data_IF_803713612212
#
_entry.id   IF_803713612212
#
_cell.length_a   1.000
_cell.length_b   1.000
_cell.length_c   1.000
_cell.angle_alpha   90.00
_cell.angle_beta   90.00
_cell.angle_gamma   90.00
#
_symmetry.space_group_name_H-M   'P 1'
#
loop_
_entity.id
_entity.type
_entity.pdbx_description
1 polymer ?
#
# COMPACT_ATOMS: atom_id res chain seq x y z
N UNK A 1 2.78 -38.94 -19.83
CA UNK A 1 1.89 -39.14 -18.55
C UNK A 1 0.69 -38.48 -19.02
N UNK A 2 -0.61 -38.91 -18.55
CA UNK A 2 -1.81 -38.78 -19.04
C UNK A 2 -3.00 -37.71 -18.17
N UNK A 3 -2.84 -36.96 -19.08
CA UNK A 3 -3.29 -35.11 -18.98
C UNK A 3 -4.64 -35.20 -17.59
N UNK A 4 -5.46 -36.81 -17.39
CA UNK A 4 -6.36 -37.23 -16.62
C UNK A 4 -5.94 -37.07 -15.09
N UNK A 5 -4.51 -38.06 -14.84
CA UNK A 5 -4.04 -38.19 -13.82
C UNK A 5 -3.48 -36.94 -13.01
N UNK A 6 -2.97 -36.05 -13.85
CA UNK A 6 -2.51 -35.15 -13.22
C UNK A 6 -3.54 -34.14 -12.84
N UNK A 7 -4.97 -34.20 -13.35
CA UNK A 7 -5.80 -33.72 -13.29
C UNK A 7 -6.53 -34.17 -11.34
N UNK A 8 -6.38 -35.28 -11.50
CA UNK A 8 -6.82 -35.80 -10.20
C UNK A 8 -5.78 -35.69 -8.86
N UNK A 9 -4.59 -35.81 -9.58
CA UNK A 9 -3.85 -35.17 -8.13
C UNK A 9 -3.40 -34.20 -8.15
N UNK A 10 -3.78 -32.99 -8.65
CA UNK A 10 -4.21 -31.69 -8.52
C UNK A 10 -4.96 -31.26 -7.52
N UNK A 11 -6.18 -31.99 -7.94
CA UNK A 11 -7.39 -31.95 -7.26
C UNK A 11 -7.72 -32.33 -5.93
N UNK A 12 -6.62 -33.26 -5.43
CA UNK A 12 -6.36 -33.48 -4.19
C UNK A 12 -5.75 -32.87 -3.76
N UNK A 13 -4.34 -32.10 -4.19
CA UNK A 13 -3.55 -31.18 -3.31
C UNK A 13 -3.71 -30.12 -3.13
N UNK A 14 -5.10 -29.98 -4.14
CA UNK A 14 -5.64 -28.58 -3.98
C UNK A 14 -6.99 -28.41 -2.73
N UNK A 15 -7.46 -30.08 -2.68
CA UNK A 15 -8.10 -29.55 -1.31
C UNK A 15 -7.00 -30.12 0.03
N UNK A 16 -6.15 -30.63 0.12
CA UNK A 16 -5.06 -30.70 0.94
C UNK A 16 -4.83 -29.33 1.43
N UNK A 17 -4.76 -28.38 0.29
CA UNK A 17 -4.01 -26.98 0.75
C UNK A 17 -5.00 -26.17 0.92
N UNK A 18 -6.54 -26.51 0.69
CA UNK A 18 -7.53 -25.57 0.93
C UNK A 18 -7.63 -25.84 2.32
N UNK A 19 -7.60 -27.03 3.39
CA UNK A 19 -8.13 -27.55 4.68
C UNK A 19 -6.82 -26.61 5.35
N UNK A 20 -5.49 -26.84 5.26
CA UNK A 20 -4.60 -26.68 5.33
C UNK A 20 -4.33 -24.65 5.70
N UNK A 21 -5.25 -23.80 4.75
CA UNK A 21 -5.47 -22.53 4.78
C UNK A 21 -6.07 -22.63 5.95
N UNK A 22 -7.46 -23.32 6.21
CA UNK A 22 -8.13 -22.83 7.26
C UNK A 22 -7.69 -22.92 8.16
N UNK A 23 -6.79 -23.61 8.56
CA UNK A 23 -6.07 -24.14 10.25
C UNK A 23 -5.18 -22.74 10.49
N UNK A 24 -4.61 -21.31 9.26
CA UNK A 24 -3.65 -20.21 9.17
C UNK A 24 -4.14 -19.26 10.54
N UNK A 25 -3.60 -18.79 11.01
CA UNK A 25 -3.87 -17.49 11.48
C UNK A 25 -4.81 -16.44 11.24
N UNK A 26 -5.77 -15.87 11.35
CA UNK A 26 -5.87 -14.48 11.10
C UNK A 26 -5.61 -13.45 11.64
N UNK A 27 -4.06 -13.27 11.63
CA UNK A 27 -2.91 -12.29 11.53
C UNK A 27 -2.73 -11.83 10.28
N UNK A 28 -2.04 -10.53 10.89
CA UNK A 28 -0.97 -9.78 9.59
C UNK A 28 0.43 -11.01 9.25
N UNK A 29 0.84 -11.26 8.28
CA UNK A 29 1.98 -11.62 8.18
C UNK A 29 2.71 -12.32 6.78
N UNK A 30 3.45 -12.67 6.58
CA UNK A 30 3.87 -13.49 5.32
C UNK A 30 3.74 -14.82 5.25
N UNK A 31 3.31 -15.19 3.60
CA UNK A 31 3.06 -16.78 3.46
C UNK A 31 4.11 -16.75 2.11
N UNK A 32 4.94 -18.20 2.15
CA UNK A 32 5.57 -18.73 1.44
C UNK A 32 4.97 -19.79 0.64
N UNK A 33 4.89 -19.92 -0.45
CA UNK A 33 4.62 -21.09 -1.61
C UNK A 33 5.43 -22.02 -1.53
N UNK A 34 6.04 -22.86 -1.42
CA UNK A 34 7.11 -24.09 -1.41
C UNK A 34 6.39 -24.96 -2.40
N UNK A 35 7.56 -25.92 -3.66
CA UNK A 35 8.00 -26.85 -3.58
C UNK A 35 7.80 -28.20 -2.98
N UNK A 36 7.39 -29.67 -3.43
CA UNK A 36 8.00 -30.52 -2.88
C UNK A 36 9.48 -30.75 -1.79
N UNK A 37 10.03 -29.85 -2.81
CA UNK A 37 11.88 -30.16 -2.89
C UNK A 37 11.91 -28.65 -2.30
N UNK A 38 11.19 -28.11 -1.57
CA UNK A 38 11.28 -26.81 -0.68
C UNK A 38 11.56 -25.91 -0.93
N UNK A 39 11.77 -25.90 -2.51
CA UNK A 39 12.15 -24.37 -3.40
C UNK A 39 10.85 -23.38 -3.41
N UNK A 40 11.03 -22.18 -2.91
CA UNK A 40 10.64 -21.01 -2.67
C UNK A 40 10.31 -20.57 -3.86
N UNK A 41 8.59 -20.41 -4.46
CA UNK A 41 8.20 -20.09 -5.16
C UNK A 41 7.41 -18.93 -5.25
N UNK A 42 6.93 -18.69 -4.23
CA UNK A 42 6.32 -17.01 -4.06
C UNK A 42 6.54 -16.79 -2.43
N UNK A 43 6.46 -15.38 -2.32
CA UNK A 43 6.71 -14.70 -1.39
C UNK A 43 5.29 -14.14 -1.62
N UNK A 44 4.46 -13.67 -0.13
CA UNK A 44 3.14 -12.11 -0.33
C UNK A 44 2.91 -11.81 1.37
N UNK A 45 2.44 -11.04 1.04
CA UNK A 45 2.21 -10.36 2.31
C UNK A 45 0.26 -10.45 2.10
N UNK A 46 -0.03 -10.81 3.79
CA UNK A 46 -1.45 -10.19 4.04
C UNK A 46 -1.90 -9.76 5.17
N UNK A 47 -2.67 -9.50 5.05
CA UNK A 47 -3.78 -8.78 6.37
C UNK A 47 -4.27 -9.45 7.53
N UNK A 48 -4.88 -10.76 6.94
CA UNK A 48 -5.51 -12.16 7.42
C UNK A 48 -4.72 -13.22 6.64
N UNK A 49 -3.77 -14.05 7.20
CA UNK A 49 -3.48 -15.45 6.41
C UNK A 49 -4.64 -16.32 6.10
N UNK A 50 -5.14 -16.33 7.02
CA UNK A 50 -6.13 -17.32 6.37
C UNK A 50 -6.66 -17.01 5.14
N UNK A 51 -7.73 -16.03 5.38
CA UNK A 51 -8.44 -15.25 4.44
C UNK A 51 -7.45 -15.22 3.03
N UNK A 52 -6.57 -14.64 2.64
CA UNK A 52 -5.42 -14.51 2.03
C UNK A 52 -4.72 -15.77 1.48
N UNK A 53 -4.12 -16.87 1.91
CA UNK A 53 -3.92 -18.17 1.23
C UNK A 53 -5.00 -18.65 0.80
N UNK A 54 -6.35 -18.83 1.80
CA UNK A 54 -7.50 -19.67 1.15
C UNK A 54 -8.11 -18.99 -0.04
N UNK A 55 -8.37 -17.92 -0.05
CA UNK A 55 -8.75 -17.26 -1.56
C UNK A 55 -7.59 -17.78 -3.03
N UNK A 56 -6.45 -18.42 -2.84
CA UNK A 56 -6.19 -18.91 -3.95
C UNK A 56 -6.72 -20.46 -3.94
N UNK A 57 -7.16 -21.12 -3.23
CA UNK A 57 -7.67 -22.17 -3.65
C UNK A 57 -9.37 -21.99 -3.48
N UNK A 58 -9.79 -21.32 -3.43
CA UNK A 58 -11.11 -21.11 -3.79
C UNK A 58 -11.23 -21.77 -5.57
N UNK A 59 -12.86 -22.38 -5.61
CA UNK A 59 -13.52 -22.78 -7.38
C UNK A 59 -13.33 -21.58 -8.17
N UNK A 60 -13.66 -20.37 -7.48
CA UNK A 60 -14.34 -19.17 -8.20
C UNK A 60 -12.80 -18.13 -8.32
N UNK A 61 -11.75 -18.43 -8.06
CA UNK A 61 -10.45 -17.72 -8.06
C UNK A 61 -9.93 -17.64 -9.39
N UNK A 62 -10.12 -17.03 -9.70
CA UNK A 62 -9.68 -15.85 -10.95
C UNK A 62 -8.55 -15.42 -11.29
N UNK A 63 -7.49 -16.84 -10.83
CA UNK A 63 -5.77 -16.29 -10.87
C UNK A 63 -5.13 -15.90 -12.03
N UNK A 64 -5.92 -15.69 -13.18
CA UNK A 64 -5.48 -15.61 -14.23
C UNK A 64 -4.22 -16.66 -14.85
N UNK A 65 -3.70 -16.99 -16.01
CA UNK A 65 -2.86 -17.58 -16.53
C UNK A 65 -1.59 -18.56 -15.52
N UNK A 66 -1.12 -17.21 -15.23
CA UNK A 66 -0.14 -17.21 -14.59
C UNK A 66 0.28 -17.38 -13.16
N UNK A 67 -0.86 -17.13 -12.45
CA UNK A 67 -0.54 -17.64 -11.27
C UNK A 67 -1.46 -19.18 -10.46
N UNK A 68 -1.91 -19.14 -12.01
CA UNK A 68 -2.31 -21.23 -11.89
C UNK A 68 -1.38 -22.19 -12.55
N UNK A 69 -0.05 -21.55 -13.32
CA UNK A 69 0.78 -22.25 -13.25
C UNK A 69 1.80 -22.27 -11.84
N UNK A 70 1.56 -21.26 -10.98
CA UNK A 70 1.92 -21.16 -10.13
C UNK A 70 1.87 -22.54 -9.01
N UNK A 71 0.39 -22.05 -8.98
CA UNK A 71 -0.51 -23.39 -7.89
C UNK A 71 -0.26 -24.99 -8.47
N UNK A 72 0.15 -25.11 -9.67
CA UNK A 72 0.36 -26.41 -9.80
C UNK A 72 1.48 -26.83 -9.60
N UNK A 73 2.78 -26.26 -9.28
CA UNK A 73 4.35 -26.11 -8.57
C UNK A 73 3.88 -26.66 -6.64
N UNK A 74 3.10 -26.08 -6.37
CA UNK A 74 2.92 -25.54 -4.70
C UNK A 74 2.54 -27.02 -4.18
N UNK A 75 3.31 -27.54 -3.33
CA UNK A 75 3.37 -28.56 -2.33
C UNK A 75 2.65 -28.31 -0.99
N UNK A 76 3.25 -26.88 -0.10
CA UNK A 76 2.88 -26.81 1.23
C UNK A 76 2.82 -24.91 1.13
N UNK A 77 2.19 -24.42 1.87
CA UNK A 77 2.54 -23.40 2.46
C UNK A 77 2.84 -22.94 3.84
N UNK A 78 4.11 -21.84 4.00
CA UNK A 78 4.85 -21.60 5.08
C UNK A 78 3.76 -20.24 5.93
N UNK A 79 4.21 -20.06 7.00
CA UNK A 79 3.59 -18.13 7.00
C UNK A 79 4.47 -18.03 8.31
N UNK A 80 4.91 -16.84 7.96
CA UNK A 80 5.07 -15.89 9.54
C UNK A 80 4.47 -14.86 9.96
N UNK A 81 4.22 -15.07 11.00
CA UNK A 81 2.94 -14.06 11.37
C UNK A 81 4.13 -12.63 12.13
N UNK A 82 3.42 -11.44 11.80
CA UNK A 82 3.69 -10.39 11.93
C UNK A 82 2.51 -9.77 12.68
N UNK A 83 3.11 -8.61 14.10
CA UNK A 83 2.61 -7.99 14.57
C UNK A 83 1.76 -6.54 14.15
N UNK A 84 2.57 -6.46 12.53
CA UNK A 84 1.56 -5.43 11.91
C UNK A 84 1.35 -5.28 10.28
N UNK A 85 0.96 -4.82 9.43
CA UNK A 85 0.69 -4.92 7.60
C UNK A 85 2.31 -4.59 7.58
N UNK A 86 2.53 -3.49 8.25
CA UNK A 86 3.73 -2.48 8.21
C UNK A 86 4.99 -3.65 7.71
N UNK A 87 5.05 -4.15 9.32
CA UNK A 87 6.09 -5.67 9.34
C UNK A 87 6.36 -6.53 8.47
N UNK A 88 4.86 -7.23 8.05
CA UNK A 88 4.67 -7.78 6.69
C UNK A 88 5.04 -7.42 5.30
N UNK A 89 4.93 -6.19 5.26
CA UNK A 89 5.26 -5.48 4.10
C UNK A 89 6.58 -5.38 3.94
N UNK A 90 7.36 -5.27 5.19
CA UNK A 90 8.97 -5.13 5.38
C UNK A 90 9.43 -6.59 5.01
N UNK A 91 9.40 -7.64 5.75
CA UNK A 91 9.42 -8.54 5.70
C UNK A 91 9.04 -9.66 4.23
N UNK A 92 7.86 -9.34 3.66
CA UNK A 92 7.94 -9.84 2.76
C UNK A 92 9.12 -8.99 1.12
N UNK A 93 9.15 -7.82 1.62
CA UNK A 93 10.42 -6.99 0.94
C UNK A 93 11.16 -7.72 0.75
N UNK A 94 11.93 -7.79 2.22
CA UNK A 94 13.01 -8.31 2.46
C UNK A 94 13.19 -9.90 2.21
N UNK A 95 12.62 -10.84 1.91
CA UNK A 95 12.68 -12.63 1.39
C UNK A 95 12.52 -12.02 -0.04
N UNK A 96 12.05 -11.65 -0.71
CA UNK A 96 11.87 -11.34 -2.20
C UNK A 96 13.34 -10.83 -2.76
N UNK A 97 13.69 -10.11 -1.93
CA UNK A 97 15.38 -9.35 -2.41
C UNK A 97 16.45 -10.84 -2.09
N UNK A 98 16.35 -11.33 -1.00
CA UNK A 98 16.76 -12.05 -0.62
C UNK A 98 17.19 -13.31 -1.03
N UNK A 99 16.04 -13.98 -1.78
CA UNK A 99 15.70 -15.11 -2.29
C UNK A 99 15.29 -15.39 -3.86
N UNK A 100 14.77 -14.17 -4.51
CA UNK A 100 14.63 -13.82 -5.41
C UNK A 100 13.55 -15.10 -6.14
N UNK A 101 12.09 -15.29 -5.46
CA UNK A 101 11.20 -16.56 -5.65
C UNK A 101 11.06 -16.44 -7.08
N UNK A 102 10.96 -17.49 -8.10
CA UNK A 102 10.68 -17.98 -9.37
C UNK A 102 8.93 -16.49 -9.89
N UNK A 103 7.92 -16.51 -8.80
CA UNK A 103 6.72 -16.19 -9.12
C UNK A 103 6.63 -14.33 -8.59
N UNK A 104 8.02 -14.16 -7.58
CA UNK A 104 7.78 -13.07 -7.69
C UNK A 104 8.82 -12.44 -8.82
N UNK A 105 10.14 -12.99 -9.67
CA UNK A 105 10.61 -12.68 -10.30
C UNK A 105 9.70 -12.29 -11.75
N UNK A 106 9.33 -12.93 -11.74
CA UNK A 106 8.11 -12.88 -13.21
C UNK A 106 7.33 -11.87 -13.17
N UNK A 107 6.59 -11.11 -12.23
CA UNK A 107 6.39 -10.45 -12.56
C UNK A 107 6.55 -9.11 -12.23
N UNK A 108 7.83 -9.07 -13.20
CA UNK A 108 8.97 -7.87 -13.05
C UNK A 108 9.41 -7.01 -14.12
N UNK A 109 9.03 -7.87 -15.32
CA UNK A 109 9.41 -7.66 -16.60
C UNK A 109 9.25 -6.23 -17.09
N UNK A 110 9.87 -5.26 -17.09
CA UNK A 110 9.88 -4.13 -17.19
C UNK A 110 9.27 -2.82 -16.08
N UNK A 111 8.88 -3.51 -14.42
CA UNK A 111 8.63 -2.64 -13.75
C UNK A 111 9.58 -2.18 -12.57
N UNK A 112 10.22 -1.00 -12.18
CA UNK A 112 11.14 -0.87 -10.91
C UNK A 112 9.97 -0.54 -10.10
N UNK A 113 10.53 -1.24 -8.87
CA UNK A 113 9.95 -1.21 -7.43
C UNK A 113 10.05 -0.19 -7.24
N UNK A 114 9.15 0.12 -6.30
CA UNK A 114 9.09 1.41 -5.32
C UNK A 114 10.21 1.37 -4.00
N UNK A 115 11.15 2.29 -3.37
CA UNK A 115 11.77 1.95 -2.54
C UNK A 115 11.43 3.56 -1.26
N UNK A 116 11.33 3.29 0.00
CA UNK A 116 11.25 4.53 0.70
C UNK A 116 12.51 5.20 0.99
N UNK A 117 12.52 6.04 0.70
CA UNK A 117 14.07 6.91 1.13
C UNK A 117 13.72 7.65 1.49
N UNK A 118 14.87 7.89 3.02
CA UNK A 118 14.78 8.93 4.06
C UNK A 118 15.89 9.79 4.10
N UNK A 119 15.70 10.73 4.09
CA UNK A 119 17.05 11.83 3.78
C UNK A 119 17.73 12.16 4.71
N UNK A 120 18.30 11.38 5.99
CA UNK A 120 18.82 11.35 6.95
C UNK A 120 19.89 12.49 7.44
N UNK A 121 20.48 12.47 5.87
CA UNK A 121 21.77 13.55 6.40
C UNK A 121 21.68 15.33 6.35
N UNK A 122 19.86 15.41 6.16
CA UNK A 122 19.47 17.29 5.66
C UNK A 122 19.26 17.28 7.31
N UNK A 123 18.98 18.81 7.30
CA UNK A 123 19.02 19.42 9.20
C UNK A 123 17.36 18.97 9.06
N UNK A 124 16.53 18.75 8.15
CA UNK A 124 15.06 17.96 8.50
C UNK A 124 14.75 16.88 7.53
N UNK A 125 15.43 16.00 7.92
CA UNK A 125 15.18 14.85 7.07
C UNK A 125 13.61 14.84 6.29
N UNK A 126 13.69 14.23 5.14
CA UNK A 126 12.57 13.82 4.35
C UNK A 126 11.96 12.51 4.04
N UNK A 127 10.90 11.79 4.07
CA UNK A 127 10.48 10.95 3.32
C UNK A 127 9.60 10.62 2.40
N UNK A 128 10.46 9.59 1.35
CA UNK A 128 10.00 9.84 -0.12
C UNK A 128 9.59 8.43 -0.45
N UNK A 129 8.68 8.40 -1.56
CA UNK A 129 8.33 7.13 -2.18
C UNK A 129 9.19 7.15 -3.65
N UNK A 130 10.43 6.44 -4.12
CA UNK A 130 11.34 6.67 -4.99
C UNK A 130 11.01 5.35 -5.83
N UNK A 131 11.18 5.61 -7.40
CA UNK A 131 11.11 4.21 -8.08
C UNK A 131 13.29 4.19 -8.52
N UNK A 132 13.79 5.37 -7.91
CA UNK A 132 15.52 5.71 -8.97
C UNK A 132 15.74 5.72 -7.34
N UNK A 133 16.22 4.72 -6.54
CA UNK A 133 17.26 5.31 -5.17
C UNK A 133 18.64 5.63 -5.48
N UNK A 134 19.07 5.57 -6.88
CA UNK A 134 19.96 6.20 -7.36
C UNK A 134 20.27 7.62 -7.97
N UNK A 135 19.07 8.46 -7.58
CA UNK A 135 19.33 9.67 -7.79
C UNK A 135 20.17 10.59 -6.94
N UNK A 136 20.43 11.55 -7.51
CA UNK A 136 21.64 12.01 -6.55
C UNK A 136 20.70 13.07 -5.73
N UNK A 137 19.57 13.02 -5.46
CA UNK A 137 18.77 13.60 -4.24
C UNK A 137 18.62 12.72 -3.16
N UNK A 138 18.86 11.09 -3.52
CA UNK A 138 19.02 10.73 -2.42
C UNK A 138 20.20 9.79 -1.80
N UNK A 139 21.37 10.49 -2.74
CA UNK A 139 22.47 10.39 -1.96
C UNK A 139 23.00 10.34 -0.41
N UNK A 140 23.45 9.16 -0.18
CA UNK A 140 23.52 9.02 1.68
C UNK A 140 22.44 8.83 2.31
N UNK A 141 20.66 8.78 1.43
CA UNK A 141 19.45 8.52 2.36
C UNK A 141 19.69 6.94 2.80
N UNK A 142 19.15 6.87 4.19
CA UNK A 142 18.51 5.31 4.37
C UNK A 142 17.27 4.60 3.05
N UNK A 143 17.23 3.88 2.54
CA UNK A 143 16.53 2.70 1.41
C UNK A 143 15.88 1.86 2.50
N UNK A 144 14.72 1.81 2.14
CA UNK A 144 13.84 0.92 2.70
C UNK A 144 13.27 0.27 1.25
N UNK A 145 13.21 -1.10 0.71
CA UNK A 145 12.40 -1.75 0.00
C UNK A 145 13.78 -2.60 -0.58
N UNK A 146 13.45 -3.16 -2.18
CA UNK A 146 11.95 -3.00 -2.79
C UNK A 146 10.67 -3.49 -2.44
N UNK A 147 9.66 -2.56 -2.55
CA UNK A 147 7.91 -3.17 -2.16
C UNK A 147 7.54 -3.35 -3.50
N UNK A 148 6.62 -4.72 -3.07
CA UNK A 148 5.88 -4.90 -4.37
C UNK A 148 4.73 -4.48 -4.71
N UNK A 149 4.05 -3.73 -3.44
CA UNK A 149 3.27 -3.07 -4.28
C UNK A 149 3.00 -1.27 -3.69
N UNK A 150 3.09 -0.70 -4.62
CA UNK A 150 2.82 0.94 -4.43
C UNK A 150 1.80 1.47 -3.55
N UNK A 151 1.08 0.82 -4.05
CA UNK A 151 -0.86 1.64 -3.21
C UNK A 151 -0.39 1.09 -2.07
N UNK A 152 0.07 -0.29 -1.33
CA UNK A 152 0.30 -0.42 -0.03
C UNK A 152 1.01 0.32 0.29
N UNK A 153 2.62 0.24 0.12
CA UNK A 153 3.15 1.55 0.81
C UNK A 153 2.35 2.97 0.97
N UNK A 154 2.08 3.22 -0.16
CA UNK A 154 1.43 4.42 0.25
C UNK A 154 0.47 4.92 1.32
N UNK A 155 0.00 4.05 1.38
CA UNK A 155 -1.59 3.73 2.19
C UNK A 155 -0.61 3.52 4.05
N UNK A 156 0.49 2.87 4.04
CA UNK A 156 1.23 2.98 5.19
C UNK A 156 1.68 4.22 5.21
N UNK A 157 2.26 4.89 4.21
CA UNK A 157 3.06 6.16 4.63
C UNK A 157 1.83 7.17 5.23
N UNK A 158 0.82 6.54 4.81
CA UNK A 158 -0.16 7.68 5.52
C UNK A 158 -0.82 7.56 6.40
N UNK A 159 -0.67 6.35 7.22
CA UNK A 159 -0.91 6.31 8.16
C UNK A 159 -0.07 6.37 9.35
N UNK A 160 1.64 6.33 9.32
CA UNK A 160 2.71 6.68 9.79
C UNK A 160 2.84 8.18 9.90
N UNK A 161 2.23 9.07 8.71
CA UNK A 161 2.30 10.19 9.07
C UNK A 161 1.69 10.81 9.89
N UNK A 162 0.19 10.18 10.59
CA UNK A 162 -0.53 10.62 11.65
C UNK A 162 0.33 10.52 12.82
N UNK A 163 1.27 9.82 13.01
CA UNK A 163 2.40 9.42 14.11
C UNK A 163 3.81 10.34 14.42
N UNK A 164 3.95 10.26 13.21
CA UNK A 164 5.52 10.95 13.14
C UNK A 164 5.71 12.31 12.30
N UNK A 165 4.44 12.73 12.16
CA UNK A 165 4.12 13.70 11.38
C UNK A 165 5.54 14.20 10.40
N UNK A 166 6.08 13.44 9.46
CA UNK A 166 7.33 13.88 8.74
C UNK A 166 6.62 14.55 7.42
N UNK A 167 7.75 15.26 6.71
CA UNK A 167 7.80 15.80 5.46
C UNK A 167 7.79 14.78 4.53
N UNK A 168 7.06 15.43 3.61
CA UNK A 168 7.15 14.51 1.95
C UNK A 168 7.66 15.70 0.80
N UNK A 169 7.71 16.68 0.99
CA UNK A 169 7.92 17.96 0.64
C UNK A 169 9.59 17.84 0.23
N UNK A 170 9.95 18.24 -1.25
CA UNK A 170 11.14 18.41 -1.78
C UNK A 170 11.68 19.65 -1.70
N UNK A 171 11.48 20.62 -0.80
CA UNK A 171 12.17 21.99 -0.01
C UNK A 171 13.09 21.67 0.36
N UNK A 172 14.25 22.72 0.09
CA UNK A 172 15.67 22.89 0.85
C UNK A 172 15.44 23.42 2.36
N UNK A 173 15.09 22.95 3.10
CA UNK A 173 14.76 22.95 4.93
C UNK A 173 16.39 23.41 5.62
N UNK A 174 16.49 24.46 5.25
CA UNK A 174 17.95 24.36 6.85
C UNK A 174 17.39 25.04 7.82
N UNK A 175 18.16 24.21 8.95
CA UNK A 175 18.16 25.10 10.21
C UNK A 175 18.68 26.84 10.16
N UNK A 176 17.79 27.64 11.20
CA UNK A 176 18.35 29.09 11.05
C UNK A 176 18.10 30.09 9.56
N UNK A 177 17.85 29.34 8.25
CA UNK A 177 17.60 30.07 7.05
C UNK A 177 16.52 30.93 7.15
N UNK A 178 16.74 32.12 6.94
CA UNK A 178 16.07 33.21 6.82
C UNK A 178 15.11 32.97 5.79
N UNK A 179 15.05 32.11 4.73
CA UNK A 179 14.08 31.83 4.03
C UNK A 179 12.60 30.74 4.55
N UNK A 180 13.02 30.21 5.21
CA UNK A 180 12.29 29.60 6.40
C UNK A 180 11.05 30.55 6.43
N UNK A 181 11.27 32.05 6.87
CA UNK A 181 9.82 32.79 6.97
C UNK A 181 8.79 33.10 6.00
N UNK A 182 9.49 32.87 4.89
CA UNK A 182 8.65 32.69 3.52
C UNK A 182 7.70 31.62 2.87
N UNK A 183 7.64 30.54 3.72
CA UNK A 183 7.24 29.36 3.77
C UNK A 183 6.04 29.61 4.39
N UNK A 184 4.58 29.03 3.65
CA UNK A 184 3.87 28.90 4.71
C UNK A 184 3.34 27.42 5.06
N UNK A 185 3.41 26.84 6.09
CA UNK A 185 2.04 25.85 5.90
C UNK A 185 1.32 25.01 4.91
N UNK A 186 1.93 23.88 4.60
CA UNK A 186 0.88 23.16 3.60
C UNK A 186 -0.15 22.35 3.94
N UNK A 187 -1.17 22.14 3.52
CA UNK A 187 -2.25 21.18 3.68
C UNK A 187 -1.42 20.09 4.73
N UNK A 188 -0.64 19.58 4.53
CA UNK A 188 -0.40 18.50 5.25
C UNK A 188 -0.26 18.70 7.12
N UNK A 189 0.27 19.81 7.25
CA UNK A 189 0.54 20.64 8.71
C UNK A 189 -0.74 21.16 8.80
N UNK A 190 -2.20 21.42 7.95
CA UNK A 190 -3.28 21.60 8.52
C UNK A 190 -3.51 20.64 8.81
N UNK A 191 -3.77 19.45 8.47
CA UNK A 191 -4.49 17.79 8.92
C UNK A 191 -3.71 17.13 9.68
N UNK A 192 -2.23 17.69 10.40
CA UNK A 192 -1.78 17.32 11.21
C UNK A 192 -1.23 16.12 10.75
N UNK A 193 -0.26 16.18 9.91
CA UNK A 193 0.55 15.34 9.17
C UNK A 193 1.92 15.41 8.98
N UNK A 194 2.45 16.91 9.19
CA UNK A 194 3.38 17.35 8.98
C UNK A 194 3.83 18.19 10.38
N UNK A 195 4.54 18.35 10.66
CA UNK A 195 5.29 19.53 11.91
C UNK A 195 5.74 21.03 11.29
N UNK A 196 5.74 21.16 10.16
CA UNK A 196 5.81 21.91 9.27
C UNK A 196 7.09 22.54 9.61
N UNK A 197 8.20 21.76 9.67
CA UNK A 197 9.96 22.35 9.48
C UNK A 197 10.26 23.74 9.06
N UNK A 198 9.45 23.52 7.43
CA UNK A 198 9.76 24.79 6.06
C UNK A 198 9.16 25.97 6.83
N UNK A 199 8.45 26.06 7.77
CA UNK A 199 7.87 27.36 8.35
C UNK A 199 8.29 27.48 9.88
N UNK A 200 9.07 27.13 10.54
CA UNK A 200 9.85 27.23 11.85
C UNK A 200 8.56 26.72 13.15
N UNK A 201 7.42 25.86 13.17
CA UNK A 201 6.85 25.35 13.77
C UNK A 201 7.14 24.38 14.54
N UNK A 202 8.81 23.96 14.67
CA UNK A 202 9.24 22.76 14.89
C UNK A 202 10.49 23.04 15.59
N UNK A 203 11.56 22.61 16.28
CA UNK A 203 13.13 22.68 16.19
C UNK A 203 13.53 21.57 15.59
N UNK A 204 14.86 21.54 15.19
CA UNK A 204 15.61 20.68 14.60
C UNK A 204 15.59 19.63 14.83
N UNK A 205 15.95 19.67 16.74
CA UNK A 205 16.00 18.58 17.70
C UNK A 205 14.95 17.89 17.52
N UNK A 206 13.70 18.56 18.49
CA UNK A 206 12.48 17.50 18.07
C UNK A 206 11.90 16.97 16.53
N UNK A 207 11.99 17.27 15.62
CA UNK A 207 12.05 16.74 14.56
C UNK A 207 12.78 15.70 14.16
N UNK A 208 14.02 15.88 14.42
CA UNK A 208 14.79 14.61 14.28
C UNK A 208 14.60 13.49 15.32
N UNK A 209 14.05 13.99 16.65
CA UNK A 209 13.33 12.93 17.41
C UNK A 209 12.49 12.29 16.37
N UNK A 210 11.54 13.16 16.38
CA UNK A 210 10.02 12.21 15.29
C UNK A 210 10.76 11.14 14.67
N UNK A 211 11.77 11.95 13.27
CA UNK A 211 12.84 10.67 12.58
C UNK A 211 13.08 9.59 12.78
N UNK A 212 13.64 10.19 14.08
CA UNK A 212 14.45 8.47 15.25
C UNK A 212 13.87 7.58 15.25
N UNK A 213 12.24 8.54 16.04
CA UNK A 213 11.33 7.38 16.28
C UNK A 213 10.83 6.52 14.98
N UNK A 214 10.55 7.02 13.48
CA UNK A 214 9.86 6.87 12.52
C UNK A 214 11.21 5.52 11.92
N UNK A 215 12.19 5.67 11.94
CA UNK A 215 13.51 4.88 11.75
C UNK A 215 13.20 3.46 12.63
N UNK A 216 13.22 3.89 14.22
CA UNK A 216 13.33 2.84 15.00
C UNK A 216 12.24 2.03 14.62
N UNK A 217 10.69 2.16 14.58
CA UNK A 217 9.94 1.92 14.19
C UNK A 217 9.39 0.49 12.67
N UNK A 218 10.42 1.07 11.70
CA UNK A 218 11.39 0.72 10.25
C UNK A 218 11.63 -0.29 10.68
N UNK A 219 12.76 -0.49 11.66
CA UNK A 219 13.23 -1.28 12.07
C UNK A 219 13.56 -2.60 13.36
N UNK A 220 12.54 -2.04 13.95
CA UNK A 220 12.07 -2.90 15.44
C UNK A 220 11.00 -3.51 15.27
N UNK A 221 10.46 -4.50 15.74
CA UNK A 221 9.10 -4.86 16.28
C UNK A 221 8.46 -3.53 16.68
N UNK A 222 6.76 -3.71 17.04
CA UNK A 222 6.51 -2.41 17.64
C UNK A 222 5.98 -2.59 18.84
N UNK A 223 5.79 -4.23 19.35
CA UNK A 223 5.50 -4.39 20.95
C UNK A 223 7.13 -3.76 21.69
N UNK A 224 8.22 -3.67 20.95
CA UNK A 224 9.60 -2.91 21.52
C UNK A 224 9.56 -1.55 21.69
N UNK A 225 8.60 -1.25 20.41
CA UNK A 225 8.72 0.14 20.40
C UNK A 225 7.81 0.71 21.25
N UNK A 226 6.46 0.03 21.56
CA UNK A 226 5.66 0.79 22.42
C UNK A 226 5.59 0.62 24.19
N UNK A 227 6.41 -0.59 24.30
CA UNK A 227 7.57 -0.91 25.58
C UNK A 227 8.48 0.42 25.91
N UNK A 228 9.19 0.94 24.58
CA UNK A 228 10.34 1.73 25.04
C UNK A 228 9.20 3.19 25.16
N UNK A 229 8.32 3.40 24.37
CA UNK A 229 7.46 4.79 24.67
C UNK A 229 6.78 5.00 25.87
N UNK A 230 6.41 3.83 26.53
CA UNK A 230 5.57 3.65 27.56
C UNK A 230 6.84 3.93 28.63
N UNK A 231 8.43 3.42 28.74
CA UNK A 231 9.18 3.76 29.90
C UNK A 231 9.17 5.12 29.53
N UNK A 232 9.51 5.90 28.41
CA UNK A 232 9.88 7.40 28.33
C UNK A 232 8.74 8.17 28.31
N UNK A 233 7.49 7.89 28.01
CA UNK A 233 6.40 8.45 29.15
C UNK A 233 6.37 8.68 30.67
N UNK A 234 6.84 7.32 31.13
CA UNK A 234 6.67 7.58 32.95
C UNK A 234 7.69 8.14 33.59
N UNK A 235 8.87 7.99 32.47
CA UNK A 235 10.10 9.06 33.17
C UNK A 235 10.09 10.40 33.06
N UNK A 236 9.18 11.08 31.75
CA UNK A 236 8.73 12.34 31.37
C UNK A 236 7.37 12.86 32.38
N UNK A 237 7.39 12.03 32.99
CA UNK A 237 5.98 12.33 33.77
C UNK A 237 6.26 12.17 35.30
N UNK A 238 7.47 11.57 35.66
CA UNK A 238 8.10 11.29 36.96
C UNK A 238 9.21 13.17 36.92
N UNK A 239 9.51 13.40 35.85
CA UNK A 239 10.28 14.73 35.70
C UNK A 239 9.44 15.73 35.29
N UNK A 240 7.87 15.63 35.50
CA UNK A 240 7.20 16.57 35.56
C UNK A 240 7.11 17.81 34.30
N UNK A 241 7.21 16.79 33.43
CA UNK A 241 7.58 16.93 32.14
C UNK A 241 6.34 17.15 30.85
N UNK A 242 5.17 17.24 31.79
CA UNK A 242 3.58 17.08 30.95
C UNK A 242 3.16 17.11 29.87
N UNK A 243 4.14 18.10 29.33
CA UNK A 243 3.74 18.40 28.17
C UNK A 243 4.64 17.43 26.96
N UNK A 244 5.84 16.96 27.36
CA UNK A 244 6.35 15.54 26.79
C UNK A 244 4.95 14.29 27.10
N UNK A 245 5.40 13.66 27.92
CA UNK A 245 4.54 12.58 28.56
C UNK A 245 3.66 13.03 27.53
N UNK A 246 2.42 13.55 27.22
CA UNK A 246 0.96 14.06 26.87
C UNK A 246 1.31 13.39 25.44
N UNK A 247 2.52 14.10 24.55
CA UNK A 247 3.21 14.30 23.18
C UNK A 247 3.72 12.48 23.11
N UNK A 248 3.75 11.86 24.08
CA UNK A 248 4.64 10.32 23.94
C UNK A 248 3.19 9.48 24.18
N UNK A 249 2.16 10.47 24.94
CA UNK A 249 1.12 9.11 25.21
C UNK A 249 0.12 9.04 23.65
N UNK A 250 -0.34 10.19 23.18
CA UNK A 250 -0.80 10.34 22.04
C UNK A 250 0.10 9.36 20.54
N UNK A 251 1.17 9.27 21.03
CA UNK A 251 2.30 8.61 19.96
C UNK A 251 1.98 7.47 20.50
N UNK A 252 1.72 6.81 21.52
CA UNK A 252 0.92 5.14 21.80
C UNK A 252 -0.16 5.06 21.43
N UNK A 253 -0.93 6.02 21.68
CA UNK A 253 -2.62 5.78 21.26
C UNK A 253 -2.56 5.66 19.70
N UNK A 254 -1.65 6.73 19.05
CA UNK A 254 -2.10 6.10 17.54
C UNK A 254 -1.51 5.31 16.86
N UNK A 255 -0.40 4.77 17.54
CA UNK A 255 0.27 3.41 16.89
C UNK A 255 -0.48 2.07 17.61
N UNK A 256 -1.19 2.54 18.38
CA UNK A 256 -2.14 1.19 18.75
C UNK A 256 -3.73 0.78 18.26
N UNK A 257 -4.15 2.43 17.72
CA UNK A 257 -5.27 2.85 16.79
C UNK A 257 -4.64 2.21 15.48
N UNK A 258 -3.19 2.11 14.61
CA UNK A 258 -2.62 1.77 13.52
C UNK A 258 -3.65 0.82 12.77
N UNK A 259 -3.81 -0.39 14.05
CA UNK A 259 -4.60 -1.86 13.55
C UNK A 259 -6.03 -1.71 13.52
N UNK A 260 -6.78 -0.99 14.32
CA UNK A 260 -8.17 -0.47 14.16
C UNK A 260 -8.46 -0.16 13.06
N UNK A 261 -8.02 0.92 12.52
CA UNK A 261 -8.39 2.03 11.49
C UNK A 261 -7.85 1.26 9.95
N UNK A 262 -7.55 0.08 9.74
CA UNK A 262 -7.34 -0.43 9.17
C UNK A 262 -8.83 -1.77 8.91
N UNK A 263 -9.14 -1.87 10.24
CA UNK A 263 -10.65 -2.40 9.85
C UNK A 263 -11.52 -1.56 9.98
N UNK A 264 -11.74 -0.24 9.47
CA UNK A 264 -12.58 0.30 9.42
C UNK A 264 -12.80 0.68 7.98
N UNK A 265 -13.87 0.79 7.70
CA UNK A 265 -14.16 1.22 6.03
C UNK A 265 -13.74 1.62 5.09
N UNK A 266 -12.00 1.19 4.42
CA UNK A 266 -11.89 0.87 3.45
C UNK A 266 -11.89 -0.67 2.65
N UNK A 267 -13.02 -0.71 2.12
CA UNK A 267 -12.69 -2.03 1.22
C UNK A 267 -11.60 -2.17 0.25
N UNK A 268 -10.52 -2.06 0.67
CA UNK A 268 -9.29 -2.29 0.23
C UNK A 268 -9.52 -3.75 -0.70
N UNK A 269 -10.10 -3.55 -1.62
CA UNK A 269 -10.11 -4.70 -2.34
C UNK A 269 -8.50 -4.41 -3.08
N UNK A 270 -7.99 -5.53 -2.79
CA UNK A 270 -6.77 -5.95 -3.35
C UNK A 270 -7.18 -6.01 -5.13
N UNK A 271 -5.87 -5.67 -5.85
CA UNK A 271 -6.16 -5.45 -6.94
C UNK A 271 -6.73 -7.14 -7.88
N UNK A 272 -7.13 -8.01 -7.29
CA UNK A 272 -7.65 -9.25 -7.18
C UNK A 272 -9.11 -9.58 -6.41
N UNK A 273 -9.18 -8.85 -6.01
CA UNK A 273 -11.00 -8.45 -5.26
C UNK A 273 -11.82 -7.45 -6.99
N UNK A 274 -11.50 -6.65 -6.99
CA UNK A 274 -12.20 -5.46 -8.01
C UNK A 274 -12.25 -6.81 -9.09
N UNK A 275 -11.73 -7.77 -9.42
CA UNK A 275 -12.17 -8.49 -10.65
C UNK A 275 -12.82 -10.17 -9.96
N UNK A 276 -13.15 -10.32 -8.57
CA UNK A 276 -13.46 -11.36 -7.83
C UNK A 276 -15.35 -11.51 -8.46
N UNK A 277 -15.51 -10.36 -8.60
CA UNK A 277 -17.16 -10.47 -9.41
C UNK A 277 -17.19 -10.76 -10.25
N UNK A 278 -17.80 -12.25 -10.79
CA UNK A 278 -17.68 -12.37 -12.15
C UNK A 278 -18.25 -11.08 -13.24
N UNK A 279 -17.45 -10.30 -13.87
CA UNK A 279 -17.98 -9.57 -14.60
C UNK A 279 -19.21 -9.53 -15.61
N UNK A 280 -19.86 -10.67 -15.80
CA UNK A 280 -20.97 -10.45 -16.48
C UNK A 280 -22.14 -10.05 -15.31
N UNK A 281 -21.96 -10.60 -14.22
CA UNK A 281 -23.14 -10.37 -13.33
C UNK A 281 -23.02 -8.56 -12.72
N UNK A 282 -21.99 -8.17 -13.15
CA UNK A 282 -21.79 -6.73 -12.83
C UNK A 282 -22.67 -5.88 -14.14
N UNK A 283 -22.03 -6.41 -15.19
CA UNK A 283 -23.23 -6.09 -16.13
C UNK A 283 -24.68 -5.98 -16.13
N UNK A 284 -25.27 -7.66 -15.62
CA UNK A 284 -26.66 -7.93 -15.28
C UNK A 284 -27.23 -7.21 -14.30
N UNK A 285 -26.66 -7.01 -13.27
CA UNK A 285 -27.08 -6.13 -12.15
C UNK A 285 -27.08 -4.97 -13.16
N UNK A 286 -26.09 -4.10 -13.57
CA UNK A 286 -26.22 -2.62 -14.41
C UNK A 286 -27.89 -2.72 -15.27
N UNK A 287 -27.32 -3.77 -15.87
CA UNK A 287 -28.93 -3.82 -17.00
C UNK A 287 -30.02 -4.20 -16.10
N UNK A 288 -30.27 -4.41 -14.97
CA UNK A 288 -31.72 -4.34 -14.45
C UNK A 288 -31.82 -3.49 -14.32
N UNK A 289 -30.99 -2.71 -13.48
CA UNK A 289 -31.06 -0.80 -12.81
C UNK A 289 -31.29 -0.14 -13.66
N UNK A 290 -30.50 -0.08 -14.91
CA UNK A 290 -31.05 0.43 -16.11
C UNK A 290 -32.52 0.51 -17.39
N UNK A 291 -33.34 -0.87 -16.72
CA UNK A 291 -33.53 -1.22 -17.50
C UNK A 291 -34.01 -1.81 -18.83
N UNK A 292 -32.55 -1.90 -19.28
CA UNK A 292 -31.82 -2.26 -20.63
C UNK A 292 -32.73 -3.75 -21.17
N UNK A 293 -33.12 -3.74 -22.36
CA UNK A 293 -33.76 -5.47 -22.54
C UNK A 293 -32.21 -6.30 -23.50
N UNK A 294 -32.31 -5.35 -24.16
CA UNK A 294 -30.78 -5.51 -24.84
C UNK A 294 -29.06 -6.14 -24.11
N UNK A 295 -28.47 -6.70 -24.53
CA UNK A 295 -27.29 -7.12 -24.14
C UNK A 295 -26.28 -6.57 -23.68
N UNK A 296 -25.83 -5.56 -23.16
CA UNK A 296 -24.75 -4.59 -22.91
C UNK A 296 -23.52 -5.16 -22.67
N UNK A 297 -22.38 -4.96 -23.27
CA UNK A 297 -21.74 -5.63 -24.06
C UNK A 297 -20.40 -4.09 -23.78
N UNK A 298 -20.61 -3.24 -24.48
CA UNK A 298 -19.90 -1.93 -24.33
C UNK A 298 -20.41 -0.81 -23.13
N UNK A 299 -19.46 -0.27 -22.53
CA UNK A 299 -20.13 0.67 -21.86
C UNK A 299 -19.05 2.15 -21.58
N UNK A 300 -19.34 2.97 -21.95
CA UNK A 300 -18.55 4.12 -22.21
C UNK A 300 -18.85 5.25 -20.48
N UNK A 301 -17.72 5.44 -20.17
CA UNK A 301 -18.55 6.84 -19.07
C UNK A 301 -17.19 8.07 -19.46
N UNK A 302 -17.68 8.76 -18.72
CA UNK A 302 -17.04 10.31 -19.25
C UNK A 302 -17.05 11.03 -17.95
N UNK A 303 -16.12 11.52 -17.47
CA UNK A 303 -16.04 12.27 -16.86
C UNK A 303 -15.39 13.75 -17.05
N UNK A 304 -15.85 14.73 -16.64
CA UNK A 304 -15.65 16.17 -17.16
C UNK A 304 -15.04 16.90 -16.00
N UNK A 305 -13.77 17.62 -15.63
CA UNK A 305 -13.22 18.25 -14.43
C UNK A 305 -12.84 19.70 -15.13
N UNK A 306 -13.37 20.70 -14.63
CA UNK A 306 -13.32 22.23 -14.93
C UNK A 306 -12.30 22.56 -13.78
N UNK A 307 -10.68 23.03 -14.31
CA UNK A 307 -9.97 23.96 -13.41
C UNK A 307 -10.33 25.32 -13.64
N UNK A 308 -10.50 25.86 -12.22
CA UNK A 308 -11.27 27.16 -11.95
C UNK A 308 -10.63 28.22 -13.18
N UNK A 309 -11.96 28.23 -13.79
CA UNK A 309 -12.39 29.43 -15.22
C UNK A 309 -11.59 29.64 -16.36
N UNK A 310 -10.94 28.48 -16.92
CA UNK A 310 -9.53 27.97 -18.06
C UNK A 310 -9.87 26.90 -19.02
N UNK A 311 -9.29 25.89 -18.11
CA UNK A 311 -9.21 24.67 -19.04
C UNK A 311 -10.43 23.10 -18.65
N UNK A 312 -11.25 23.12 -19.54
CA UNK A 312 -12.15 21.98 -19.67
C UNK A 312 -11.31 20.53 -20.04
N UNK A 313 -10.99 19.80 -18.80
CA UNK A 313 -10.61 18.50 -19.54
C UNK A 313 -12.14 17.40 -19.64
N UNK A 314 -11.78 16.33 -20.25
CA UNK A 314 -12.91 15.47 -20.51
C UNK A 314 -11.63 14.30 -20.59
N UNK A 315 -12.12 13.48 -19.69
CA UNK A 315 -11.62 11.91 -19.31
C UNK A 315 -12.68 10.66 -20.01
N UNK A 316 -12.41 9.71 -21.19
CA UNK A 316 -13.26 8.85 -21.28
C UNK A 316 -12.46 7.25 -20.70
N UNK A 317 -13.36 6.39 -20.18
CA UNK A 317 -12.93 5.36 -20.03
C UNK A 317 -13.94 4.44 -20.52
N UNK A 318 -13.56 3.27 -20.80
CA UNK A 318 -14.42 2.31 -21.81
C UNK A 318 -14.39 1.13 -20.89
N UNK A 319 -15.31 0.20 -20.84
CA UNK A 319 -15.40 -1.42 -20.28
C UNK A 319 -16.37 -1.89 -21.86
N UNK A 320 -15.88 -3.43 -22.02
CA UNK A 320 -15.66 -4.33 -22.59
C UNK A 320 -16.25 -5.33 -22.05
N UNK A 321 -17.41 -6.18 -22.46
CA UNK A 321 -18.12 -7.20 -21.66
C UNK A 321 -17.62 -7.50 -20.16
N UNK A 322 -17.86 -6.12 -19.41
CA UNK A 322 -17.62 -5.93 -17.96
C UNK A 322 -15.94 -6.06 -17.54
N UNK A 323 -14.78 -5.83 -18.43
CA UNK A 323 -13.53 -5.54 -17.96
C UNK A 323 -13.06 -4.27 -18.76
N UNK A 324 -12.36 -3.42 -18.54
CA UNK A 324 -11.91 -2.54 -18.84
C UNK A 324 -11.03 -2.72 -19.89
N UNK A 325 -11.63 -1.78 -20.90
CA UNK A 325 -11.00 -1.54 -22.03
C UNK A 325 -9.96 -0.53 -22.89
N UNK A 326 -8.93 -0.59 -22.21
CA UNK A 326 -7.55 0.95 -22.15
C UNK A 326 -7.71 1.26 -23.61
N UNK A 327 -8.20 0.12 -24.69
CA UNK A 327 -7.48 0.99 -26.34
C UNK A 327 -8.60 1.93 -26.20
N UNK A 328 -10.18 2.00 -25.69
CA UNK A 328 -10.85 3.03 -25.75
C UNK A 328 -10.65 4.05 -24.84
N UNK A 329 -9.78 4.60 -24.14
CA UNK A 329 -9.52 5.48 -23.13
C UNK A 329 -9.33 6.55 -24.11
N UNK A 330 -9.74 7.63 -23.50
CA UNK A 330 -9.18 8.79 -24.31
C UNK A 330 -9.68 10.09 -23.63
N UNK A 331 -8.50 11.28 -23.36
CA UNK A 331 -8.49 12.38 -22.88
C UNK A 331 -9.08 13.20 -24.24
N UNK A 332 -9.80 13.95 -23.74
CA UNK A 332 -10.65 15.36 -24.71
C UNK A 332 -10.04 16.76 -23.83
N UNK A 333 -9.06 17.47 -24.23
CA UNK A 333 -8.54 18.81 -23.96
C UNK A 333 -9.76 19.65 -24.76
N UNK A 334 -10.56 20.24 -24.72
CA UNK A 334 -11.47 21.40 -25.15
C UNK A 334 -11.99 22.42 -24.55
N UNK A 335 -12.24 23.56 -25.57
CA UNK A 335 -12.56 24.95 -25.32
C UNK A 335 -14.01 24.15 -25.57
N UNK A 336 -14.92 24.34 -24.74
CA UNK A 336 -16.32 24.39 -24.74
C UNK A 336 -16.60 25.73 -24.25
N UNK A 337 -16.63 26.84 -25.34
CA UNK A 337 -17.70 28.13 -25.43
C UNK A 337 -19.12 27.76 -24.86
N UNK A 338 -20.07 27.52 -24.10
CA UNK A 338 -21.29 27.61 -23.43
C UNK A 338 -21.77 28.89 -23.77
N UNK A 339 -21.85 28.80 -24.89
CA UNK A 339 -22.80 30.29 -25.51
C UNK A 339 -23.94 30.16 -25.13
N UNK A 340 -24.60 30.74 -23.85
CA UNK A 340 -26.04 31.05 -23.38
C UNK A 340 -26.80 31.21 -24.79
N UNK A 341 -26.99 30.58 -25.06
CA UNK A 341 -28.20 30.68 -25.98
C UNK A 341 -29.93 30.89 -25.49
N UNK A 342 -30.45 31.77 -24.57
CA UNK A 342 -31.54 31.81 -23.98
C UNK A 342 -32.72 31.24 -24.47
N UNK A 343 -33.41 30.38 -24.06
CA UNK A 343 -35.13 30.42 -24.25
C UNK A 343 -35.39 30.14 -22.41
#
# INVERSE_FOLDING_TARGET
>A
MNRRKITQEWGKQRKKLARDARDLPNAPGVYLMRTADDALLYVGKARSLRMRVGSYFLDSADLGPWKKGMLQEIDHVETIDCETEWEALLLESRLIKDHRPKYNTLQLDGKTYPYLAVTTKDDFPGVFVTRTPSDPQFKGAKLFGPFTSTGALHQSMHLLQTVFKFRTCSLDIRDGSASNKYFRPCLLHAINRCSAPCANRISKEAYRDDIHGFLRFLTSKRSIMLKDLQKRMDLASKDKLYELAASIRDQIHALEKLDDRGAGDVQWQSEVTVFAQDPRSGIRALQRALGVKSELRFIEAFDIAHLQGGETVGAKVSFMDGRPYKDGYRRYKGMLSLESSGL
#
